data_IF_511147512623
#
_entry.id   IF_511147512623
#
_cell.length_a   1.000
_cell.length_b   1.000
_cell.length_c   1.000
_cell.angle_alpha   90.00
_cell.angle_beta   90.00
_cell.angle_gamma   90.00
#
_symmetry.space_group_name_H-M   'P 1'
#
loop_
_entity.id
_entity.type
_entity.pdbx_description
1 polymer ?
#
# COMPACT_ATOMS: atom_id res chain seq x y z
N UNK A 1 -5.70 4.65 -20.31
CA UNK A 1 -5.84 3.59 -19.59
C UNK A 1 -5.07 3.23 -17.85
N UNK A 2 -5.76 2.93 -17.40
CA UNK A 2 -5.98 2.75 -15.73
C UNK A 2 -4.55 1.56 -15.45
N UNK A 3 -3.48 2.09 -14.86
CA UNK A 3 -2.80 0.31 -15.01
C UNK A 3 -2.10 0.11 -13.38
N UNK A 4 -2.71 -1.09 -12.54
CA UNK A 4 -1.81 -0.96 -11.09
C UNK A 4 -0.71 -1.84 -11.60
N UNK A 5 0.05 -1.24 -10.82
CA UNK A 5 1.87 -1.55 -10.44
C UNK A 5 1.94 -2.02 -9.39
N UNK A 6 2.36 -3.03 -8.91
CA UNK A 6 2.16 -3.66 -7.63
C UNK A 6 3.85 -4.31 -7.85
N UNK A 7 4.43 -3.23 -6.55
CA UNK A 7 5.87 -3.25 -6.33
C UNK A 7 6.41 -4.50 -5.37
N UNK A 8 7.37 -5.92 -5.88
CA UNK A 8 7.20 -6.69 -4.70
C UNK A 8 8.99 -7.14 -5.05
N UNK A 9 9.44 -6.94 -4.39
CA UNK A 9 11.17 -7.37 -4.23
C UNK A 9 11.31 -8.38 -3.75
N UNK A 10 12.64 -9.42 -4.23
CA UNK A 10 13.05 -10.30 -3.71
C UNK A 10 13.35 -10.36 -2.09
N UNK A 11 14.21 -9.56 -1.77
CA UNK A 11 14.71 -9.42 -0.54
C UNK A 11 14.31 -9.13 0.68
N UNK A 12 13.10 -9.88 1.10
CA UNK A 12 12.39 -9.38 2.21
C UNK A 12 13.13 -9.58 3.48
N UNK A 13 13.68 -9.17 4.98
CA UNK A 13 14.38 -9.72 5.62
C UNK A 13 13.78 -10.02 6.60
N UNK A 14 12.61 -9.45 7.16
CA UNK A 14 11.82 -9.79 8.27
C UNK A 14 10.94 -11.06 8.30
N UNK A 15 10.79 -11.08 7.15
CA UNK A 15 9.59 -11.89 6.55
C UNK A 15 10.33 -12.83 5.47
N UNK A 16 11.11 -14.00 5.06
CA UNK A 16 11.68 -14.34 4.26
C UNK A 16 10.61 -14.47 3.06
N UNK A 17 10.80 -14.41 2.41
CA UNK A 17 9.95 -14.11 1.37
C UNK A 17 8.51 -13.93 1.01
N UNK A 18 8.24 -12.92 1.83
CA UNK A 18 6.83 -12.13 2.23
C UNK A 18 5.76 -12.06 1.15
N UNK A 19 6.60 -11.88 -0.11
CA UNK A 19 5.41 -11.49 -1.13
C UNK A 19 4.38 -12.68 -1.98
N UNK A 20 5.74 -14.37 -1.59
CA UNK A 20 5.20 -15.32 -2.35
C UNK A 20 4.76 -16.19 -1.05
N UNK A 21 5.22 -16.25 0.06
CA UNK A 21 5.05 -16.67 1.13
C UNK A 21 3.67 -17.17 1.04
N UNK A 22 2.83 -18.16 1.64
CA UNK A 22 1.50 -18.35 1.37
C UNK A 22 0.82 -17.81 3.12
N UNK A 23 -0.04 -17.32 2.29
CA UNK A 23 -0.81 -16.44 3.47
C UNK A 23 -2.64 -16.72 3.05
N UNK A 24 -3.25 -17.67 3.90
CA UNK A 24 -4.65 -18.44 3.81
C UNK A 24 -5.28 -19.06 2.55
N UNK A 25 -3.92 -19.50 1.99
CA UNK A 25 -4.33 -20.36 1.25
C UNK A 25 -3.97 -20.19 -0.40
N UNK A 26 -3.05 -19.17 -0.76
CA UNK A 26 -2.49 -18.72 -1.53
C UNK A 26 -0.86 -17.95 -1.52
N UNK A 27 -0.67 -17.32 -2.03
CA UNK A 27 0.73 -16.67 -1.97
C UNK A 27 0.14 -15.30 -1.98
N UNK A 28 0.83 -14.51 -1.11
CA UNK A 28 0.41 -13.02 -0.48
C UNK A 28 -0.18 -12.38 -1.55
N UNK A 29 0.92 -12.33 -2.72
CA UNK A 29 0.51 -11.24 -3.77
C UNK A 29 -0.45 -11.89 -4.63
N UNK A 30 -1.38 -13.00 -4.54
CA UNK A 30 -1.68 -13.18 -5.40
C UNK A 30 -3.42 -12.50 -4.53
N UNK A 31 -3.75 -12.59 -3.51
CA UNK A 31 -4.55 -11.46 -3.34
C UNK A 31 -4.51 -9.88 -3.69
N UNK A 32 -3.51 -8.94 -3.75
CA UNK A 32 -3.42 -7.96 -4.15
C UNK A 32 -3.84 -8.23 -6.14
N UNK A 33 -2.95 -8.85 -6.49
CA UNK A 33 -3.65 -9.58 -7.80
C UNK A 33 -4.81 -9.49 -8.51
N UNK A 34 -5.66 -10.60 -7.48
CA UNK A 34 -6.65 -10.89 -8.25
C UNK A 34 -7.74 -9.84 -7.44
N UNK A 35 -7.55 -8.98 -6.62
CA UNK A 35 -8.15 -7.81 -6.19
C UNK A 35 -8.09 -6.52 -7.20
N UNK A 36 -6.80 -6.50 -8.06
CA UNK A 36 -7.20 -5.29 -8.84
C UNK A 36 -7.48 -6.33 -10.02
N UNK A 37 -7.67 -7.19 -10.86
CA UNK A 37 -8.40 -8.21 -11.90
C UNK A 37 -9.56 -7.88 -11.52
N UNK A 38 -10.15 -7.95 -10.52
CA UNK A 38 -11.53 -8.09 -10.33
C UNK A 38 -12.09 -6.81 -10.09
N UNK A 39 -11.22 -5.82 -9.95
CA UNK A 39 -11.81 -4.55 -10.09
C UNK A 39 -12.33 -3.88 -10.88
N UNK A 40 -12.10 -4.72 -12.13
CA UNK A 40 -12.78 -3.67 -13.56
C UNK A 40 -12.54 -2.63 -13.71
N UNK A 41 -11.74 -1.96 -12.86
CA UNK A 41 -11.40 -0.27 -13.23
C UNK A 41 -9.85 -0.57 -13.66
N UNK A 42 -9.12 -1.56 -13.73
CA UNK A 42 -8.19 -1.41 -14.61
C UNK A 42 -7.83 -2.32 -15.45
N UNK A 43 -6.87 -2.01 -16.33
CA UNK A 43 -6.87 -2.19 -18.09
C UNK A 43 -5.65 -3.32 -18.01
N UNK A 44 -4.80 -3.15 -17.15
CA UNK A 44 -3.55 -3.83 -16.56
C UNK A 44 -3.15 -4.52 -15.26
N UNK A 45 -2.47 -5.32 -14.98
CA UNK A 45 -1.84 -5.09 -13.58
C UNK A 45 -0.28 -5.94 -13.97
N UNK A 46 0.31 -5.21 -13.83
CA UNK A 46 1.87 -4.84 -13.29
C UNK A 46 2.57 -5.12 -12.51
N UNK A 47 3.56 -6.63 -12.31
CA UNK A 47 4.40 -6.65 -11.13
C UNK A 47 5.34 -6.48 -11.12
N UNK A 48 6.49 -5.02 -10.54
CA UNK A 48 7.27 -5.01 -10.45
C UNK A 48 8.95 -5.32 -9.65
N UNK A 49 9.09 -6.11 -9.97
CA UNK A 49 10.23 -7.43 -9.40
C UNK A 49 11.71 -7.59 -9.80
N UNK A 50 12.31 -7.66 -8.95
CA UNK A 50 14.08 -8.15 -9.36
C UNK A 50 14.05 -9.43 -9.38
N UNK A 51 12.98 -10.49 -8.96
CA UNK A 51 13.11 -11.81 -8.48
C UNK A 51 12.66 -12.18 -9.69
N UNK A 52 12.89 -13.42 -9.98
CA UNK A 52 12.16 -14.64 -10.90
C UNK A 52 11.26 -15.54 -10.46
N UNK A 53 10.92 -15.82 -8.82
CA UNK A 53 10.00 -16.60 -8.50
C UNK A 53 8.73 -15.77 -8.36
N UNK A 54 9.01 -15.01 -7.95
CA UNK A 54 7.72 -13.51 -7.57
C UNK A 54 7.23 -13.62 -9.08
N UNK A 55 8.13 -13.25 -10.30
CA UNK A 55 7.49 -13.39 -11.63
C UNK A 55 7.07 -14.09 -11.86
N UNK A 56 7.02 -15.52 -11.76
CA UNK A 56 6.41 -16.74 -12.30
C UNK A 56 5.07 -16.88 -11.23
N UNK A 57 5.27 -16.23 -9.82
CA UNK A 57 3.77 -16.57 -9.24
C UNK A 57 2.93 -15.29 -9.64
N UNK A 58 3.22 -14.34 -10.08
CA UNK A 58 3.00 -12.94 -11.12
C UNK A 58 2.12 -13.74 -12.33
N UNK A 59 2.41 -13.97 -12.87
CA UNK A 59 2.34 -14.35 -13.93
C UNK A 59 1.02 -15.58 -14.05
N UNK A 60 1.17 -16.48 -12.72
CA UNK A 60 0.10 -18.11 -12.84
C UNK A 60 -0.75 -16.96 -12.21
N UNK A 61 -1.22 -16.08 -11.84
CA UNK A 61 -2.45 -15.17 -11.30
C UNK A 61 -2.76 -14.12 -12.02
N UNK A 62 -2.24 -14.20 -13.76
CA UNK A 62 -2.78 -13.08 -14.30
C UNK A 62 -2.22 -11.67 -14.31
N UNK A 63 -1.22 -11.10 -13.60
CA UNK A 63 -0.33 -10.12 -13.87
C UNK A 63 0.54 -10.39 -15.34
N UNK A 64 0.97 -9.34 -15.51
CA UNK A 64 2.15 -8.86 -16.17
C UNK A 64 3.76 -8.63 -15.32
N UNK A 65 4.75 -9.22 -16.37
CA UNK A 65 5.91 -8.76 -15.78
C UNK A 65 6.73 -8.63 -16.99
N UNK A 66 6.86 -7.38 -17.61
CA UNK A 66 7.22 -6.49 -18.89
C UNK A 66 8.68 -6.44 -18.44
N UNK A 67 9.22 -6.56 -17.59
CA UNK A 67 10.62 -5.95 -17.24
C UNK A 67 11.04 -6.73 -16.09
N UNK A 68 11.99 -6.36 -15.79
CA UNK A 68 12.90 -6.68 -14.66
C UNK A 68 13.22 -5.73 -13.87
N UNK A 69 13.05 -5.23 -12.66
CA UNK A 69 13.13 -4.15 -11.70
C UNK A 69 14.68 -4.34 -11.53
N UNK A 70 15.63 -2.60 -11.68
CA UNK A 70 17.14 -3.34 -11.37
C UNK A 70 17.44 -3.15 -10.24
N UNK A 71 18.26 -3.91 -10.00
CA UNK A 71 18.97 -4.05 -8.20
C UNK A 71 19.22 -2.92 -7.41
N UNK A 72 19.49 -1.79 -8.21
CA UNK A 72 19.34 -0.40 -7.60
C UNK A 72 18.05 -0.01 -7.25
N UNK A 73 16.81 -0.56 -7.61
CA UNK A 73 15.76 -0.24 -7.08
C UNK A 73 15.12 -1.24 -6.42
N UNK A 74 15.77 -2.55 -5.96
CA UNK A 74 15.46 -3.15 -4.96
C UNK A 74 15.97 -3.39 -3.46
N UNK A 75 16.62 -2.36 -3.38
CA UNK A 75 17.63 -2.86 -1.79
C UNK A 75 16.51 -2.41 -1.02
N UNK A 76 16.89 -2.05 0.78
CA UNK A 76 16.19 -2.11 1.52
C UNK A 76 15.71 -0.15 1.74
N UNK A 77 16.83 0.36 0.89
CA UNK A 77 16.35 1.88 1.28
C UNK A 77 15.64 2.47 0.66
N UNK A 78 15.63 2.17 -1.01
CA UNK A 78 14.89 2.60 -2.41
C UNK A 78 13.16 2.61 -1.52
N UNK A 79 12.76 3.95 -1.69
CA UNK A 79 10.77 4.07 -1.31
C UNK A 79 10.57 3.60 -3.07
N UNK A 80 9.15 3.57 -2.03
CA UNK A 80 8.24 3.31 -3.47
C UNK A 80 7.87 4.08 -4.62
N UNK A 81 8.19 5.28 -4.48
CA UNK A 81 8.05 6.34 -5.50
C UNK A 81 8.81 6.69 -6.63
N UNK A 82 9.97 5.89 -6.58
CA UNK A 82 11.36 6.06 -7.50
C UNK A 82 10.92 4.57 -7.87
N UNK A 83 10.45 3.18 -7.33
CA UNK A 83 10.15 1.90 -7.96
C UNK A 83 8.63 2.39 -9.09
N UNK A 84 7.53 2.89 -8.49
CA UNK A 84 6.73 3.12 -9.80
C UNK A 84 7.00 4.25 -10.68
N UNK A 85 7.51 5.00 -10.55
CA UNK A 85 8.34 6.07 -11.44
C UNK A 85 9.30 5.13 -13.13
N UNK A 86 9.82 4.51 -12.09
CA UNK A 86 10.67 3.41 -13.39
C UNK A 86 9.68 2.32 -14.13
N UNK A 87 8.56 1.74 -13.06
CA UNK A 87 7.55 1.20 -14.28
C UNK A 87 7.24 2.05 -14.77
N UNK A 88 6.80 3.21 -14.44
CA UNK A 88 6.00 3.82 -15.63
C UNK A 88 6.32 4.75 -16.65
N UNK A 89 7.85 4.81 -16.36
CA UNK A 89 9.10 4.85 -17.63
C UNK A 89 8.97 3.50 -18.74
N UNK A 90 8.83 2.69 -17.93
CA UNK A 90 9.49 1.13 -18.64
C UNK A 90 8.00 0.72 -19.53
N UNK A 91 6.57 1.59 -18.76
CA UNK A 91 5.53 1.66 -19.47
C UNK A 91 5.40 2.33 -20.53
N UNK A 92 6.04 3.81 -20.74
CA UNK A 92 5.90 4.44 -21.35
C UNK A 92 4.92 4.16 -22.89
N UNK A 93 5.52 3.06 -23.70
CA UNK A 93 4.68 2.92 -25.10
C UNK A 93 3.40 2.55 -25.02
N UNK A 94 2.80 2.01 -23.59
CA UNK A 94 1.59 1.77 -23.50
C UNK A 94 0.47 3.40 -22.87
N UNK A 95 1.35 3.67 -22.11
CA UNK A 95 0.88 5.01 -21.38
C UNK A 95 0.69 6.48 -22.45
N UNK A 96 -0.24 7.20 -21.76
CA UNK A 96 -0.77 7.92 -22.76
C UNK A 96 -1.37 9.43 -21.34
N UNK A 97 -0.71 10.43 -21.29
CA UNK A 97 -1.30 11.63 -20.28
C UNK A 97 -2.23 11.79 -19.93
N UNK A 98 -2.93 10.52 -20.08
CA UNK A 98 -4.65 10.26 -19.45
C UNK A 98 -4.71 9.40 -18.50
N UNK A 99 -3.65 8.31 -18.54
CA UNK A 99 -3.36 7.34 -17.98
C UNK A 99 -3.26 7.61 -16.43
N UNK A 100 -3.79 6.82 -15.94
CA UNK A 100 -4.02 6.86 -14.06
C UNK A 100 -3.27 5.49 -13.71
N UNK A 101 -2.36 5.92 -12.48
CA UNK A 101 -1.27 4.65 -11.92
C UNK A 101 -1.83 4.25 -10.72
N UNK A 102 -2.31 2.69 -9.71
CA UNK A 102 -2.35 2.50 -9.13
C UNK A 102 -0.87 1.74 -8.39
N UNK A 103 -0.20 2.35 -7.42
CA UNK A 103 0.65 1.29 -6.99
C UNK A 103 -0.58 0.49 -5.89
N UNK A 104 -0.10 -0.43 -6.14
CA UNK A 104 -1.23 -1.60 -5.41
C UNK A 104 -0.05 -2.53 -4.23
N UNK A 105 0.44 -2.38 -2.76
CA UNK A 105 1.03 -3.46 -2.21
C UNK A 105 1.07 -4.96 -2.86
N UNK A 106 2.13 -5.37 -2.70
CA UNK A 106 1.79 -7.01 -2.76
C UNK A 106 1.24 -7.68 -1.46
N UNK A 107 1.52 -7.19 -0.09
CA UNK A 107 1.19 -7.48 1.37
C UNK A 107 -0.53 -6.57 1.80
N UNK A 108 -1.15 -6.48 0.48
CA UNK A 108 -2.56 -5.80 1.05
C UNK A 108 -3.47 -7.50 0.56
N UNK A 109 -3.39 -7.95 1.61
CA UNK A 109 -4.67 -9.04 1.28
C UNK A 109 -6.26 -8.73 2.03
N UNK A 110 -6.18 -7.48 2.58
CA UNK A 110 -7.48 -6.87 2.80
C UNK A 110 -7.85 -5.75 1.74
N UNK A 111 -7.37 -5.48 0.87
CA UNK A 111 -8.08 -4.47 -0.24
C UNK A 111 -8.95 -5.33 -0.70
N UNK A 112 -10.03 -4.47 -1.36
CA UNK A 112 -11.04 -4.94 -1.88
C UNK A 112 -11.22 -4.09 -3.66
N UNK A 113 -11.51 -4.66 -3.72
CA UNK A 113 -11.85 -4.24 -5.62
C UNK A 113 -12.81 -2.85 -5.38
N UNK A 114 -13.21 -2.65 -4.93
CA UNK A 114 -14.42 -1.78 -4.05
C UNK A 114 -14.07 -0.62 -3.96
N UNK A 115 -12.72 -0.86 -3.21
CA UNK A 115 -11.58 0.14 -2.56
C UNK A 115 -10.89 0.73 -3.44
N UNK A 116 -10.04 -0.33 -4.81
CA UNK A 116 -9.39 0.24 -5.90
C UNK A 116 -10.72 1.31 -6.80
N UNK A 117 -12.16 0.60 -6.98
CA UNK A 117 -12.80 1.79 -7.55
C UNK A 117 -12.61 3.23 -7.42
N UNK A 118 -13.53 3.04 -6.14
CA UNK A 118 -13.65 4.28 -4.85
C UNK A 118 -12.27 5.02 -4.74
N UNK A 119 -11.12 4.56 -4.74
CA UNK A 119 -9.89 5.32 -5.10
C UNK A 119 -9.93 5.82 -6.29
N UNK A 120 -10.13 5.18 -7.19
CA UNK A 120 -10.07 5.85 -9.09
C UNK A 120 -11.33 6.55 -9.35
N UNK A 121 -12.15 6.31 -8.58
CA UNK A 121 -13.34 7.32 -8.61
C UNK A 121 -13.25 8.48 -8.23
N UNK A 122 -12.30 8.57 -6.82
CA UNK A 122 -11.91 9.58 -6.15
C UNK A 122 -10.97 10.35 -6.82
N UNK A 123 -9.86 10.04 -7.23
CA UNK A 123 -8.80 10.83 -8.09
C UNK A 123 -9.45 11.41 -9.28
N UNK A 124 -10.29 11.17 -10.01
CA UNK A 124 -10.93 11.62 -11.12
C UNK A 124 -11.96 12.97 -10.82
N UNK A 125 -12.63 12.83 -9.40
CA UNK A 125 -13.62 13.69 -9.20
C UNK A 125 -12.78 15.07 -8.28
N UNK A 126 -11.63 14.66 -7.88
CA UNK A 126 -10.88 15.53 -6.38
C UNK A 126 -9.94 16.41 -7.51
N UNK A 127 -9.73 16.17 -8.52
CA UNK A 127 -8.63 16.58 -9.11
C UNK A 127 -7.44 16.80 -8.48
N UNK A 128 -6.91 15.38 -7.32
CA UNK A 128 -6.07 15.16 -6.65
C UNK A 128 -4.97 14.58 -7.34
N UNK A 129 -3.41 15.45 -7.05
CA UNK A 129 -2.85 14.42 -7.56
C UNK A 129 -2.43 12.56 -6.92
N UNK A 130 -2.80 12.56 -5.92
CA UNK A 130 -3.01 11.20 -5.28
C UNK A 130 -3.90 11.12 -4.89
N UNK A 131 -4.70 9.96 -4.90
CA UNK A 131 -5.88 9.14 -3.61
C UNK A 131 -5.11 7.94 -3.41
N UNK A 132 -5.19 8.07 -1.71
CA UNK A 132 -4.55 6.31 -1.38
C UNK A 132 -5.38 6.24 -0.11
N UNK A 133 -4.92 5.21 0.04
CA UNK A 133 -6.07 4.33 1.37
C UNK A 133 -5.38 4.75 2.53
N UNK A 134 -6.10 5.52 3.64
CA UNK A 134 -6.24 5.66 4.98
C UNK A 134 -7.08 5.10 6.68
N UNK A 135 -6.33 4.96 7.35
CA UNK A 135 -7.16 4.64 8.30
C UNK A 135 -7.68 5.44 9.88
N UNK A 136 -7.95 5.50 10.30
CA UNK A 136 -8.08 6.09 11.80
C UNK A 136 -6.94 5.86 13.03
N UNK A 137 -6.65 6.38 13.54
CA UNK A 137 -5.81 5.81 14.71
C UNK A 137 -6.92 4.84 15.60
N UNK A 138 -6.19 4.05 15.99
CA UNK A 138 -7.09 3.33 17.38
C UNK A 138 -7.19 4.12 18.74
N UNK A 139 -6.22 4.66 18.85
CA UNK A 139 -6.20 5.64 20.22
C UNK A 139 -5.73 7.39 19.62
N UNK A 140 -6.02 8.12 20.38
CA UNK A 140 -5.61 9.76 20.38
C UNK A 140 -4.13 9.56 20.16
N UNK A 141 -3.31 9.60 19.36
CA UNK A 141 -2.26 10.32 19.42
C UNK A 141 -1.23 11.36 19.61
N UNK A 142 -2.13 12.13 19.95
CA UNK A 142 -2.22 13.17 21.13
C UNK A 142 -1.43 12.82 22.48
N UNK A 143 -2.22 11.26 22.84
CA UNK A 143 -1.71 11.29 24.12
C UNK A 143 -0.91 9.94 24.25
N UNK A 144 0.10 9.83 23.35
CA UNK A 144 1.29 9.12 23.20
C UNK A 144 2.27 9.42 24.25
N UNK A 145 2.75 7.95 24.41
CA UNK A 145 3.40 7.99 25.30
C UNK A 145 4.83 7.23 25.14
N UNK A 146 6.34 7.60 25.67
CA UNK A 146 7.05 6.86 25.33
C UNK A 146 7.74 6.38 26.54
N UNK A 147 8.75 5.01 26.76
CA UNK A 147 9.50 5.07 27.48
C UNK A 147 10.69 5.19 27.69
N UNK A 148 11.69 5.84 28.60
CA UNK A 148 12.52 6.81 29.14
C UNK A 148 13.84 5.88 29.35
N UNK A 149 15.46 6.73 28.88
CA UNK A 149 16.47 5.36 28.99
C UNK A 149 16.04 4.83 30.79
N UNK A 150 15.40 5.36 31.69
CA UNK A 150 15.32 5.33 33.25
C UNK A 150 14.12 3.71 33.68
N UNK A 151 13.82 3.44 32.37
CA UNK A 151 12.38 2.73 32.18
C UNK A 151 10.84 3.27 32.98
N UNK A 152 10.90 4.75 32.90
CA UNK A 152 9.96 5.72 33.47
C UNK A 152 8.67 5.67 32.13
N UNK A 153 7.81 6.73 32.24
CA UNK A 153 6.89 7.00 31.23
C UNK A 153 6.94 8.71 31.56
N UNK A 154 6.85 8.98 29.56
CA UNK A 154 6.38 10.39 29.57
C UNK A 154 5.34 10.61 28.19
N UNK A 155 4.61 11.43 28.87
CA UNK A 155 3.63 11.81 27.57
C UNK A 155 5.02 12.46 26.47
N UNK A 156 4.43 12.14 25.40
CA UNK A 156 4.70 12.66 23.99
C UNK A 156 4.25 14.83 24.16
N UNK A 157 3.10 14.95 24.39
CA UNK A 157 2.24 15.56 24.16
C UNK A 157 1.63 15.90 25.47
N UNK A 158 2.21 16.60 26.55
CA UNK A 158 1.80 16.86 27.75
C UNK A 158 0.50 17.94 27.86
N UNK A 159 0.41 18.75 27.14
CA UNK A 159 -0.69 19.71 27.38
C UNK A 159 -2.09 18.77 26.68
N UNK A 160 -2.32 17.42 26.50
CA UNK A 160 -3.37 17.17 26.80
C UNK A 160 -3.36 15.76 27.56
N UNK A 161 -2.70 16.12 28.92
CA UNK A 161 -2.76 15.03 30.06
C UNK A 161 -4.26 15.29 30.50
N UNK A 162 -4.72 16.18 30.29
CA UNK A 162 -6.22 16.79 30.94
C UNK A 162 -7.05 16.44 30.04
N UNK A 163 -7.07 16.25 28.85
CA UNK A 163 -7.79 16.42 27.57
C UNK A 163 -8.78 15.48 27.40
N UNK A 164 -9.95 14.90 27.05
CA UNK A 164 -10.76 14.03 27.30
C UNK A 164 -10.60 13.55 25.74
N UNK A 165 -10.55 11.93 25.53
CA UNK A 165 -10.19 11.49 24.03
C UNK A 165 -11.19 11.80 23.19
N UNK A 166 -12.79 12.24 23.41
CA UNK A 166 -13.25 12.61 22.83
C UNK A 166 -13.15 13.70 22.08
N UNK A 167 -12.55 14.84 23.10
CA UNK A 167 -12.21 16.55 22.60
C UNK A 167 -11.14 17.00 21.44
N UNK A 168 -10.12 15.28 21.01
CA UNK A 168 -9.14 15.30 20.80
C UNK A 168 -9.30 15.40 19.09
N UNK A 169 -8.63 15.87 18.01
CA UNK A 169 -8.92 15.93 17.04
C UNK A 169 -8.70 14.60 16.23
N UNK A 170 -9.36 13.88 15.44
CA UNK A 170 -9.13 12.69 14.90
C UNK A 170 -7.83 13.22 14.25
N UNK A 171 -6.67 11.54 14.43
CA UNK A 171 -6.25 11.26 13.60
C UNK A 171 -5.69 10.07 12.37
N UNK A 172 -5.23 10.43 11.45
CA UNK A 172 -5.11 8.94 10.39
C UNK A 172 -3.92 8.82 9.98
N UNK A 173 -3.94 7.49 9.59
CA UNK A 173 -2.35 6.93 8.88
C UNK A 173 -2.74 6.21 8.07
N UNK A 174 -1.43 6.26 7.11
CA UNK A 174 -1.62 5.89 6.11
C UNK A 174 -2.08 4.07 6.27
N UNK A 175 -2.48 3.69 5.08
CA UNK A 175 -3.41 2.00 5.90
C UNK A 175 -2.65 0.96 4.90
N UNK A 176 -1.44 2.10 3.97
CA UNK A 176 -0.28 0.84 3.28
C UNK A 176 -0.72 -0.19 2.24
N UNK A 177 -1.97 0.33 1.59
CA UNK A 177 -2.58 -1.01 0.68
C UNK A 177 -2.68 -0.02 -1.14
N UNK A 178 -3.09 1.15 -0.86
CA UNK A 178 -2.95 1.35 -2.84
C UNK A 178 -2.93 2.89 -2.43
N UNK A 179 -2.35 3.06 -3.62
CA UNK A 179 -1.96 4.96 -4.29
C UNK A 179 -2.00 4.92 -5.42
N UNK A 180 -3.59 5.41 -5.93
CA UNK A 180 -3.74 5.73 -7.41
C UNK A 180 -3.13 7.08 -7.16
N UNK A 181 -2.65 7.52 -8.50
CA UNK A 181 -1.91 8.99 -8.91
C UNK A 181 -2.05 8.83 -10.09
N UNK A 182 -1.87 10.54 -10.48
CA UNK A 182 -1.48 10.75 -12.35
C UNK A 182 -0.16 10.28 -12.61
N UNK A 183 0.17 10.29 -13.74
CA UNK A 183 1.35 9.57 -14.63
C UNK A 183 1.79 11.01 -14.51
N UNK A 184 1.87 12.33 -14.72
CA UNK A 184 2.66 13.02 -14.17
C UNK A 184 3.22 12.99 -12.67
N UNK A 185 2.17 12.94 -11.41
CA UNK A 185 2.65 12.72 -10.38
C UNK A 185 3.03 12.26 -9.78
N UNK A 186 3.15 10.83 -10.28
CA UNK A 186 4.18 9.90 -10.42
C UNK A 186 5.97 10.32 -10.83
N UNK A 187 5.80 10.71 -12.47
CA UNK A 187 6.76 11.27 -12.90
C UNK A 187 7.71 11.98 -12.57
N UNK A 188 7.32 12.89 -12.00
CA UNK A 188 7.39 14.20 -11.08
C UNK A 188 7.64 14.07 -9.90
N UNK A 189 7.92 13.07 -9.39
CA UNK A 189 7.73 12.22 -7.52
C UNK A 189 7.51 13.21 -6.98
N UNK A 190 5.91 13.89 -7.05
CA UNK A 190 5.09 15.00 -6.46
C UNK A 190 4.98 13.87 -4.76
N UNK A 191 4.75 15.02 -3.86
CA UNK A 191 4.78 14.13 -2.13
C UNK A 191 3.27 13.94 -2.33
N UNK A 192 3.57 12.76 -2.28
CA UNK A 192 2.42 11.95 -1.62
C UNK A 192 1.36 12.81 -0.22
N UNK A 193 2.21 12.50 0.55
CA UNK A 193 1.66 13.08 1.75
C UNK A 193 1.45 14.34 1.88
N UNK A 194 0.68 14.80 0.86
CA UNK A 194 0.51 16.24 0.88
C UNK A 194 -0.46 17.24 0.76
N UNK A 195 -0.80 18.20 0.52
CA UNK A 195 -1.97 18.94 -0.22
C UNK A 195 -2.66 18.67 -1.34
N UNK A 196 -2.17 18.04 -1.81
CA UNK A 196 -2.18 17.71 -3.37
C UNK A 196 -3.06 16.29 -3.04
N UNK A 197 -2.92 15.66 -2.51
CA UNK A 197 -3.70 13.98 -2.26
C UNK A 197 -4.81 14.12 -1.42
N UNK A 198 -5.65 13.23 -1.62
CA UNK A 198 -6.83 12.75 -1.15
C UNK A 198 -7.05 11.84 -0.64
N UNK A 199 -7.87 11.11 1.04
CA UNK A 199 -8.11 9.94 1.37
C UNK A 199 -9.16 9.23 0.96
N UNK A 200 -8.87 7.82 0.62
CA UNK A 200 -10.06 6.66 0.90
C UNK A 200 -10.14 6.35 2.40
N UNK A 201 -10.74 6.59 2.84
CA UNK A 201 -10.92 5.83 4.33
C UNK A 201 -11.44 4.35 4.37
N UNK A 202 -10.49 3.53 5.14
CA UNK A 202 -10.52 2.11 5.37
C UNK A 202 -11.29 1.77 6.59
N UNK A 203 -11.97 0.60 7.03
CA UNK A 203 -12.02 0.49 8.50
C UNK A 203 -11.03 -0.34 8.87
N UNK A 204 -10.81 0.27 10.48
CA UNK A 204 -9.83 -0.55 11.22
C UNK A 204 -9.31 -1.89 10.61
N UNK A 205 -10.82 -2.64 11.06
CA UNK A 205 -10.32 -3.98 11.00
C UNK A 205 -10.26 -5.01 9.25
N UNK A 206 -9.45 -4.06 8.38
CA UNK A 206 -9.48 -4.31 7.33
C UNK A 206 -7.74 -3.42 7.02
N UNK A 207 -7.19 -3.17 7.46
CA UNK A 207 -5.74 -2.83 7.87
C UNK A 207 -4.93 -3.27 9.15
N UNK A 208 -3.66 -3.44 7.87
CA UNK A 208 -2.74 -4.26 8.90
C UNK A 208 -1.55 -3.92 7.98
N UNK A 209 -0.66 -3.59 8.47
CA UNK A 209 0.69 -3.77 7.67
C UNK A 209 1.53 -4.80 8.20
N UNK A 210 2.15 -5.73 7.51
CA UNK A 210 2.87 -7.00 7.82
C UNK A 210 4.41 -6.56 7.09
N UNK A 211 4.88 -6.42 8.32
CA UNK A 211 5.99 -6.42 8.33
C UNK A 211 7.33 -6.65 9.28
N UNK A 212 6.62 -7.65 10.38
CA UNK A 212 6.97 -8.38 11.69
C UNK A 212 6.02 -10.07 11.41
N UNK A 213 6.68 -11.46 11.27
CA UNK A 213 5.77 -12.45 12.14
C UNK A 213 4.79 -12.53 13.05
N UNK A 214 4.87 -11.58 13.75
CA UNK A 214 3.67 -11.04 15.22
C UNK A 214 2.36 -10.15 13.72
N UNK A 215 2.61 -9.24 13.45
CA UNK A 215 1.85 -8.59 11.65
C UNK A 215 1.27 -10.27 11.50
N UNK A 216 2.21 -11.05 11.04
CA UNK A 216 1.75 -11.75 9.96
C UNK A 216 1.05 -12.88 10.30
N UNK A 217 0.91 -13.21 11.71
CA UNK A 217 0.30 -14.15 13.13
C UNK A 217 -1.22 -12.98 13.08
N UNK A 218 -1.31 -12.10 13.34
CA UNK A 218 -2.28 -11.27 13.15
C UNK A 218 -3.54 -10.83 12.02
N UNK A 219 -2.78 -10.59 11.04
CA UNK A 219 -3.27 -10.44 9.57
C UNK A 219 -3.72 -11.81 9.27
N UNK A 220 -3.51 -12.93 9.38
CA UNK A 220 -4.35 -14.27 9.46
C UNK A 220 -5.26 -14.29 10.13
N UNK A 221 -5.33 -13.95 11.80
CA UNK A 221 -6.53 -14.32 12.46
C UNK A 221 -7.31 -13.55 12.08
N UNK A 222 -7.39 -11.85 11.44
CA UNK A 222 -8.30 -11.19 10.98
C UNK A 222 -9.05 -11.84 9.72
N UNK A 223 -7.86 -11.82 8.80
CA UNK A 223 -8.55 -12.56 7.86
C UNK A 223 -9.70 -13.53 7.47
N UNK A 224 -9.16 -14.45 8.65
CA UNK A 224 -10.35 -15.51 8.93
C UNK A 224 -11.28 -15.23 9.57
N UNK A 225 -11.17 -14.41 10.27
CA UNK A 225 -12.43 -13.68 11.02
C UNK A 225 -13.40 -12.72 9.56
N UNK A 226 -13.08 -12.17 8.78
CA UNK A 226 -13.46 -11.79 7.86
C UNK A 226 -14.30 -12.62 6.65
N UNK A 227 -13.97 -14.07 6.61
CA UNK A 227 -14.20 -14.68 6.30
C UNK A 227 -15.38 -15.66 6.50
N UNK A 228 -15.78 -16.06 7.99
CA UNK A 228 -16.63 -16.01 9.04
C UNK A 228 -18.55 -15.99 8.67
#
# INVERSE_FOLDING_TARGET
MNVAIIPARGGSKRIPRKNVKEFCGKPMIGWSIEAALKSDCVDKVVVSTDDPEIAEVALKFGAEVPFIRPGSLSDDFTGTTPVIKHAVEALTADLNETSLICCLYATAPFVTSEDLKRGLEKLVTSGSDFVFSVTSYAFPIQRAIRINSEDRIEMVNREHFNTRSQDLAEAWHDAGQFYWGTTDAWLGERVIFGLGSSPVILPRHRVQDIDTPEDWLRAELLFKALQS
#
